data_IF_418087657811
#
_entry.id   IF_418087657811
#
_cell.length_a   1.000
_cell.length_b   1.000
_cell.length_c   1.000
_cell.angle_alpha   90.00
_cell.angle_beta   90.00
_cell.angle_gamma   90.00
#
_symmetry.space_group_name_H-M   'P 1'
#
loop_
_entity.id
_entity.type
_entity.pdbx_description
1 polymer ?
#
# COMPACT_ATOMS: atom_id res chain seq x y z
N UNK A 1 -10.58 9.77 -1.69
CA UNK A 1 -11.06 8.25 -2.01
C UNK A 1 -10.97 8.49 -3.52
N UNK A 2 -11.55 9.67 -4.37
CA UNK A 2 -11.46 9.71 -5.67
C UNK A 2 -9.62 9.36 -6.29
N UNK A 3 -9.09 10.36 -5.74
CA UNK A 3 -7.70 10.10 -5.91
C UNK A 3 -6.40 8.38 -6.13
N UNK A 4 -8.09 7.55 -5.34
CA UNK A 4 -6.96 6.60 -5.01
C UNK A 4 -7.54 5.35 -5.47
N UNK A 5 -9.17 5.29 -5.67
CA UNK A 5 -9.54 4.33 -6.12
C UNK A 5 -10.24 4.83 -7.87
N UNK A 6 -10.21 5.49 -8.23
CA UNK A 6 -10.94 6.77 -9.06
C UNK A 6 -12.08 7.58 -9.09
N UNK A 7 -12.83 8.52 -9.93
CA UNK A 7 -13.59 9.37 -9.80
C UNK A 7 -15.00 7.81 -9.71
N UNK A 8 -15.42 7.14 -10.54
CA UNK A 8 -16.49 6.50 -10.70
C UNK A 8 -16.72 5.91 -9.51
N UNK A 9 -15.16 4.82 -9.13
CA UNK A 9 -15.80 4.41 -8.06
C UNK A 9 -15.78 4.78 -6.31
N UNK A 10 -15.57 5.72 -6.68
CA UNK A 10 -15.49 6.91 -5.17
C UNK A 10 -16.56 6.95 -5.52
N UNK A 11 -17.65 7.51 -6.46
CA UNK A 11 -19.17 8.08 -5.96
C UNK A 11 -19.90 7.26 -5.73
N UNK A 12 -19.81 5.60 -6.39
CA UNK A 12 -20.58 4.95 -5.71
C UNK A 12 -20.54 4.83 -4.22
N UNK A 13 -19.47 4.42 -3.74
CA UNK A 13 -19.18 4.32 -2.07
C UNK A 13 -19.37 4.92 -1.31
N UNK A 14 -19.04 6.67 -1.85
CA UNK A 14 -20.15 7.95 -1.24
C UNK A 14 -21.69 7.89 -1.11
N UNK A 15 -22.46 7.64 -2.53
CA UNK A 15 -23.63 8.03 -2.51
C UNK A 15 -24.34 6.24 -2.03
N UNK A 16 -23.80 5.01 -2.09
CA UNK A 16 -25.00 4.03 -1.53
C UNK A 16 -24.09 3.54 -0.25
N UNK A 17 -22.55 4.23 0.71
CA UNK A 17 -22.18 3.62 2.00
C UNK A 17 -22.02 2.00 1.84
N UNK A 18 -22.32 1.25 0.60
CA UNK A 18 -21.56 -0.43 0.56
C UNK A 18 -20.78 -0.63 1.31
N UNK A 19 -20.91 -2.08 1.78
CA UNK A 19 -19.56 -2.30 2.55
C UNK A 19 -18.59 -3.22 1.63
N UNK A 20 -17.18 -3.20 1.39
CA UNK A 20 -16.13 -3.32 0.42
C UNK A 20 -15.77 -4.46 1.15
N UNK A 21 -15.34 -5.80 0.87
CA UNK A 21 -15.36 -6.77 0.65
C UNK A 21 -13.41 -6.90 0.58
N UNK A 22 -12.63 -7.16 1.42
CA UNK A 22 -10.84 -7.43 1.46
C UNK A 22 -10.48 -7.78 -0.48
N UNK A 23 -11.03 -8.71 -1.03
CA UNK A 23 -10.41 -8.79 -2.68
C UNK A 23 -10.85 -8.08 -3.36
N UNK A 24 -12.13 -7.33 -3.04
CA UNK A 24 -13.05 -5.84 -3.97
C UNK A 24 -11.62 -4.90 -3.61
N UNK A 25 -11.10 -4.42 -2.44
CA UNK A 25 -10.47 -3.40 -1.65
C UNK A 25 -9.03 -2.91 -2.22
N UNK A 26 -9.03 -4.75 -2.48
CA UNK A 26 -7.35 -5.20 -3.46
C UNK A 26 -7.30 -4.19 -4.58
N UNK A 27 -8.15 -5.17 -5.14
CA UNK A 27 -8.20 -4.91 -6.58
C UNK A 27 -9.02 -3.36 -7.18
N UNK A 28 -9.37 -2.70 -6.19
CA UNK A 28 -9.63 -1.18 -6.67
C UNK A 28 -8.70 -0.10 -5.79
N UNK A 29 -7.64 -0.63 -5.65
CA UNK A 29 -6.48 0.38 -4.91
C UNK A 29 -6.84 0.35 -3.69
N UNK A 30 -7.69 0.25 -2.32
CA UNK A 30 -8.40 0.83 -1.50
C UNK A 30 -7.78 0.37 -0.62
N UNK A 31 -6.83 -1.16 -0.60
CA UNK A 31 -6.05 -1.54 0.10
C UNK A 31 -4.66 -1.78 -0.84
N UNK A 32 -3.52 -2.15 0.11
CA UNK A 32 -2.37 -2.70 -1.04
C UNK A 32 -2.04 -3.77 -0.91
N UNK A 33 -2.42 -4.61 0.20
CA UNK A 33 -2.45 -5.48 0.42
C UNK A 33 -3.05 -6.43 1.23
N UNK A 34 -3.61 -8.38 1.11
CA UNK A 34 -4.62 -8.98 1.79
C UNK A 34 -3.62 -9.68 2.32
N UNK A 35 -3.87 -10.16 3.55
CA UNK A 35 -3.71 -11.36 4.41
C UNK A 35 -4.71 -11.62 5.43
N UNK A 36 -4.40 -13.38 5.72
CA UNK A 36 -5.41 -14.27 6.46
C UNK A 36 -6.19 -13.43 7.67
N UNK A 37 -7.20 -13.83 7.78
CA UNK A 37 -7.93 -12.95 9.04
C UNK A 37 -7.77 -13.14 10.69
N UNK A 38 -7.21 -12.33 10.87
CA UNK A 38 -6.34 -12.31 12.18
C UNK A 38 -4.88 -12.01 12.01
N UNK A 39 -4.39 -11.70 11.14
CA UNK A 39 -2.58 -11.44 10.66
C UNK A 39 -2.39 -10.22 10.75
N UNK A 40 -3.83 -9.02 10.18
CA UNK A 40 -3.13 -7.82 10.06
C UNK A 40 -2.43 -7.33 10.56
N UNK A 41 -2.53 -7.47 11.77
CA UNK A 41 -1.16 -6.17 12.66
C UNK A 41 -0.22 -7.19 12.74
N UNK A 42 0.08 -8.20 12.74
CA UNK A 42 1.81 -8.87 12.85
C UNK A 42 2.41 -8.57 11.26
N UNK A 43 1.56 -8.31 9.89
CA UNK A 43 2.08 -7.84 8.57
C UNK A 43 2.20 -6.96 8.56
N UNK A 44 1.54 -5.87 9.38
CA UNK A 44 1.71 -4.70 9.28
C UNK A 44 2.90 -4.06 9.85
N UNK A 45 3.34 -4.79 11.48
CA UNK A 45 4.85 -4.67 12.46
C UNK A 45 6.12 -4.78 11.11
N UNK A 46 5.84 -5.89 10.40
CA UNK A 46 7.28 -6.65 9.73
C UNK A 46 7.18 -5.59 8.78
N UNK A 47 6.29 -5.11 7.81
CA UNK A 47 6.47 -4.05 7.05
C UNK A 47 7.11 -2.73 7.58
N UNK A 48 6.24 -2.47 8.52
CA UNK A 48 6.79 -1.48 9.27
C UNK A 48 8.19 -1.49 9.65
N UNK A 49 8.84 -2.82 10.44
CA UNK A 49 10.34 -2.54 10.48
C UNK A 49 10.99 -2.58 9.07
N UNK A 50 10.55 -3.42 8.03
CA UNK A 50 11.18 -3.08 6.94
C UNK A 50 11.33 -1.55 6.68
N UNK A 51 10.40 -1.09 6.40
CA UNK A 51 10.07 0.38 5.80
C UNK A 51 11.25 1.19 6.80
N UNK A 52 10.98 1.01 8.47
CA UNK A 52 12.04 1.52 9.30
C UNK A 52 13.69 1.72 9.09
N UNK A 53 14.26 0.67 7.95
CA UNK A 53 15.64 0.11 7.67
C UNK A 53 16.20 1.11 6.96
N UNK A 54 15.13 1.76 5.57
CA UNK A 54 15.72 2.00 4.96
C UNK A 54 16.71 3.90 5.59
N UNK A 55 17.00 4.65 4.69
CA UNK A 55 17.06 6.09 5.05
C UNK A 55 16.18 7.16 5.09
N UNK A 56 15.70 7.48 6.42
CA UNK A 56 14.84 7.99 6.51
C UNK A 56 14.61 9.46 6.05
N UNK A 57 15.37 10.67 5.86
CA UNK A 57 15.27 11.54 5.53
C UNK A 57 14.74 11.52 4.00
N UNK A 58 15.32 10.76 3.06
CA UNK A 58 15.49 10.43 1.73
C UNK A 58 13.31 10.14 1.25
N UNK A 59 13.45 8.90 2.42
CA UNK A 59 11.92 8.34 2.41
C UNK A 59 11.09 9.11 2.66
N UNK A 60 10.95 10.56 3.66
CA UNK A 60 10.47 11.43 4.12
C UNK A 60 9.71 12.41 3.15
N UNK A 61 11.20 12.51 2.60
CA UNK A 61 11.16 13.85 1.60
C UNK A 61 10.32 12.96 0.44
N UNK A 62 10.39 11.99 0.12
CA UNK A 62 9.73 10.85 -1.58
C UNK A 62 8.01 11.20 -1.15
N UNK A 63 8.31 10.65 0.27
CA UNK A 63 6.18 11.08 0.84
C UNK A 63 5.54 12.29 0.44
N UNK A 64 6.41 13.25 0.93
CA UNK A 64 6.03 14.47 1.02
C UNK A 64 6.09 14.92 -0.74
N UNK A 65 6.85 14.65 -1.09
CA UNK A 65 6.81 15.25 -2.61
C UNK A 65 5.47 14.91 -3.23
N UNK A 66 5.35 13.23 -2.74
CA UNK A 66 4.01 12.35 -3.49
C UNK A 66 2.58 12.95 -3.27
N UNK A 67 2.66 13.54 -1.66
CA UNK A 67 1.35 13.76 -1.25
C UNK A 67 0.82 15.45 -1.59
N UNK A 68 1.99 16.09 -1.90
CA UNK A 68 2.01 17.42 -2.06
C UNK A 68 1.62 17.78 -3.91
N UNK A 69 2.20 17.10 -4.23
CA UNK A 69 2.26 17.25 -5.89
C UNK A 69 0.65 17.98 -6.48
N UNK A 70 -0.50 17.26 -5.90
CA UNK A 70 -1.38 16.79 -6.59
C UNK A 70 -2.17 17.80 -6.80
N UNK A 71 -2.10 19.04 -6.15
CA UNK A 71 -2.82 20.65 -6.24
C UNK A 71 -2.04 21.86 -6.54
N UNK A 72 -0.69 21.71 -7.15
CA UNK A 72 0.50 22.46 -7.50
C UNK A 72 0.77 22.62 -9.07
N UNK A 73 1.22 23.45 -9.58
CA UNK A 73 1.62 23.61 -11.13
C UNK A 73 3.00 21.75 -10.90
N UNK A 74 2.82 21.89 -12.16
CA UNK A 74 4.43 21.01 -12.34
C UNK A 74 5.19 21.65 -12.32
N UNK A 75 5.62 22.78 -12.64
CA UNK A 75 6.65 23.82 -12.14
C UNK A 75 7.04 23.40 -10.85
N UNK A 76 6.01 23.96 -9.94
CA UNK A 76 6.27 23.96 -8.40
C UNK A 76 6.29 22.55 -7.42
N UNK A 77 6.09 21.60 -8.38
CA UNK A 77 5.75 20.60 -7.82
C UNK A 77 7.67 19.67 -7.76
N UNK A 78 8.37 20.09 -9.32
CA UNK A 78 9.43 19.96 -9.50
C UNK A 78 10.56 21.05 -8.75
N UNK A 79 9.96 21.61 -8.48
CA UNK A 79 10.80 22.81 -7.64
C UNK A 79 10.81 22.41 -5.90
N UNK A 80 9.35 21.70 -5.74
CA UNK A 80 9.31 21.07 -4.04
C UNK A 80 10.38 19.98 -4.09
N UNK A 81 10.24 18.87 -5.16
CA UNK A 81 10.70 17.33 -4.79
C UNK A 81 12.50 17.99 -4.96
N UNK A 82 12.89 19.33 -5.37
CA UNK A 82 14.35 19.76 -5.52
C UNK A 82 14.95 20.14 -3.93
N UNK A 83 13.39 20.75 -3.50
CA UNK A 83 14.12 21.06 -2.11
C UNK A 83 13.97 20.02 -0.88
N UNK A 84 13.39 19.14 -1.23
CA UNK A 84 13.04 17.93 -0.16
C UNK A 84 14.94 16.73 -0.83
N UNK A 85 14.76 16.96 -2.22
CA UNK A 85 16.01 16.33 -1.90
C UNK A 85 17.63 16.62 -1.59
N UNK A 86 17.51 18.11 -2.14
CA UNK A 86 18.62 19.08 -1.06
C UNK A 86 18.85 18.77 0.19
N UNK A 87 17.89 18.49 0.79
CA UNK A 87 17.85 18.21 2.26
C UNK A 87 18.42 16.73 2.51
N UNK A 88 17.86 16.00 1.55
CA UNK A 88 18.55 14.71 1.96
C UNK A 88 20.06 14.71 1.58
N UNK A 89 20.38 15.24 0.42
CA UNK A 89 21.89 15.25 0.42
C UNK A 89 22.50 15.99 1.49
N UNK A 90 22.03 17.47 1.80
CA UNK A 90 22.46 17.87 3.08
C UNK A 90 22.92 17.15 4.56
N UNK A 91 21.44 16.07 4.68
CA UNK A 91 22.04 15.39 5.54
C UNK A 91 23.09 14.29 5.57
N UNK A 92 23.54 13.96 4.28
CA UNK A 92 24.90 12.92 4.39
C UNK A 92 24.46 11.64 3.69
N UNK A 93 23.20 11.40 4.11
CA UNK A 93 22.36 10.03 3.59
C UNK A 93 23.01 9.99 2.15
N UNK A 94 22.69 10.49 1.37
CA UNK A 94 23.42 10.11 -0.06
C UNK A 94 24.64 9.33 -0.53
N UNK A 95 25.40 10.81 0.69
CA UNK A 95 27.20 10.00 0.45
C UNK A 95 26.65 8.82 1.09
N UNK A 96 26.49 8.27 2.12
CA UNK A 96 26.91 7.00 2.78
C UNK A 96 26.01 5.89 2.16
N UNK A 97 24.78 6.37 1.48
CA UNK A 97 24.24 5.33 0.58
C UNK A 97 25.12 4.90 -0.61
N UNK A 98 25.59 6.30 -1.33
CA UNK A 98 26.17 6.25 -2.44
C UNK A 98 27.91 5.46 -2.15
N UNK A 99 28.61 5.30 -1.02
CA UNK A 99 29.96 4.95 -0.42
C UNK A 99 29.24 3.55 -0.28
N UNK A 100 28.55 3.04 0.43
CA UNK A 100 28.28 1.84 0.64
C UNK A 100 27.71 0.67 -0.95
N UNK A 101 27.12 1.51 -1.70
CA UNK A 101 26.91 0.58 -3.38
C UNK A 101 27.81 0.78 -4.19
N UNK A 102 28.95 1.48 -4.07
CA UNK A 102 30.26 2.06 -4.86
C UNK A 102 31.18 0.62 -3.70
N UNK A 103 31.39 0.42 -2.44
CA UNK A 103 31.90 -0.44 -1.74
C UNK A 103 31.31 -1.94 -1.95
N UNK A 104 30.45 -2.15 -3.15
CA UNK A 104 29.64 -3.23 -3.02
C UNK A 104 28.30 -3.77 -2.21
N UNK A 105 27.86 -2.94 -1.19
CA UNK A 105 27.16 -3.47 -0.72
C UNK A 105 25.37 -2.78 -1.97
N UNK A 106 24.22 -3.69 -1.38
CA UNK A 106 23.31 -3.61 -2.21
C UNK A 106 23.26 -3.73 -4.09
N UNK A 107 24.62 -4.23 -4.49
CA UNK A 107 24.08 -4.31 -5.85
C UNK A 107 23.57 -5.87 -6.04
N UNK A 108 23.30 -6.50 -5.16
CA UNK A 108 22.29 -8.24 -5.64
C UNK A 108 20.96 -7.69 -4.96
N UNK A 109 20.56 -6.79 -4.66
CA UNK A 109 19.09 -6.66 -4.04
C UNK A 109 18.50 -7.70 -3.14
N UNK A 110 19.31 -7.67 -2.02
CA UNK A 110 18.79 -8.83 -0.94
C UNK A 110 17.73 -8.10 -0.34
N UNK A 111 15.87 -8.52 -1.45
CA UNK A 111 14.84 -8.75 -0.77
C UNK A 111 14.49 -9.61 0.37
N UNK A 112 14.88 -9.67 1.79
CA UNK A 112 14.36 -10.46 2.52
C UNK A 112 12.88 -10.59 2.49
N UNK A 113 11.81 -11.65 1.58
CA UNK A 113 10.55 -12.01 1.46
C UNK A 113 9.59 -11.60 -0.01
N UNK A 114 10.15 -11.72 -0.53
CA UNK A 114 9.24 -11.42 -1.90
C UNK A 114 8.52 -12.77 -1.94
N UNK A 115 7.48 -12.71 -1.37
CA UNK A 115 6.01 -13.51 -1.23
C UNK A 115 6.38 -14.66 -2.78
N UNK A 116 6.47 -16.28 -2.14
CA UNK A 116 6.40 -17.08 -2.61
C UNK A 116 4.75 -17.53 -2.48
N UNK A 117 4.50 -16.55 -3.14
CA UNK A 117 2.75 -17.02 -4.02
C UNK A 117 1.78 -16.18 -4.81
N UNK A 118 2.25 -16.42 -6.04
CA UNK A 118 1.98 -15.92 -7.45
C UNK A 118 0.83 -16.99 -7.89
N UNK A 119 0.30 -18.48 -7.17
CA UNK A 119 -0.19 -19.37 -7.36
C UNK A 119 -1.00 -20.18 -6.82
N UNK A 120 -1.13 -19.05 -6.01
CA UNK A 120 -2.69 -20.41 -5.13
C UNK A 120 -3.63 -19.30 -6.04
N UNK A 121 -4.52 -19.11 -7.46
CA UNK A 121 -5.35 -18.91 -8.33
C UNK A 121 -6.12 -20.37 -7.80
N UNK A 122 -6.64 -20.53 -6.37
CA UNK A 122 -7.73 -21.61 -6.98
C UNK A 122 -9.05 -21.08 -7.00
N UNK A 123 -9.11 -21.94 -8.23
CA UNK A 123 -9.96 -21.76 -8.57
C UNK A 123 -11.50 -22.27 -7.60
N UNK A 124 -12.30 -20.99 -7.64
CA UNK A 124 -13.32 -20.88 -6.90
C UNK A 124 -14.84 -21.84 -7.42
N UNK A 125 -14.19 -22.72 -7.76
CA UNK A 125 -15.33 -24.03 -8.34
C UNK A 125 -16.50 -23.55 -7.23
N UNK A 126 -17.75 -23.33 -7.93
CA UNK A 126 -19.44 -23.35 -7.48
C UNK A 126 -19.73 -24.50 -7.16
N UNK A 127 -20.12 -24.78 -5.76
CA UNK A 127 -20.69 -25.36 -5.01
C UNK A 127 -22.28 -25.26 -5.38
N UNK A 128 -22.85 -26.24 -6.16
CA UNK A 128 -23.99 -26.40 -6.71
C UNK A 128 -24.89 -27.13 -5.47
N UNK A 129 -25.36 -26.09 -5.11
CA UNK A 129 -26.92 -26.48 -4.33
C UNK A 129 -26.99 -27.40 -3.03
N UNK A 130 -28.05 -26.88 -2.03
CA UNK A 130 -29.10 -27.20 -1.61
C UNK A 130 -30.06 -26.17 -0.97
N UNK A 131 -31.20 -26.00 -1.23
CA UNK A 131 -32.07 -25.47 -1.01
C UNK A 131 -32.60 -25.74 0.48
N UNK A 132 -32.10 -25.30 1.32
CA UNK A 132 -33.23 -25.67 2.50
C UNK A 132 -34.00 -24.40 3.11
N UNK A 133 -35.51 -24.21 3.04
CA UNK A 133 -35.84 -23.53 3.89
C UNK A 133 -35.85 -23.19 5.26
N UNK A 134 -35.79 -22.32 5.83
CA UNK A 134 -36.14 -22.65 7.37
C UNK A 134 -35.37 -21.29 8.40
N UNK A 135 -36.51 -20.19 8.65
CA UNK A 135 -36.60 -18.41 9.13
C UNK A 135 -36.03 -18.77 10.37
N UNK A 136 -35.10 -17.34 10.55
CA UNK A 136 -34.84 -16.72 11.49
C UNK A 136 -33.42 -16.86 12.46
N UNK A 137 -32.80 -15.84 12.24
CA UNK A 137 -32.52 -14.90 13.40
C UNK A 137 -31.60 -13.43 12.92
N UNK A 138 -31.36 -12.50 12.43
CA UNK A 138 -30.23 -11.64 12.20
C UNK A 138 -29.91 -11.58 14.04
N UNK A 139 -27.97 -11.45 13.37
CA UNK A 139 -27.64 -10.76 14.25
C UNK A 139 -26.46 -10.01 13.65
N UNK A 140 -26.56 -8.86 12.88
CA UNK A 140 -25.60 -7.67 12.97
C UNK A 140 -24.63 -7.80 13.93
N UNK A 141 -23.66 -7.97 13.70
CA UNK A 141 -22.26 -7.17 14.67
C UNK A 141 -22.33 -5.89 13.40
N UNK A 142 -22.48 -4.97 14.06
CA UNK A 142 -21.55 -3.17 13.56
C UNK A 142 -20.46 -3.83 14.72
N UNK A 143 -19.59 -2.39 14.05
CA UNK A 143 -18.15 -2.14 14.76
C UNK A 143 -18.33 -1.08 15.40
#
# INVERSE_FOLDING_TARGET
>A
LPRLIGHSQAIDLILTGRPVGGPEALRMGLANRLVPKGEARAHAIELAKEIARFPQTCLRADRLSALRQWDVSEEEAIANEMRGGLEVIASGETLSGATRFASGAGRHGKFAGAVEDRRSVATITPARARLARGPGRRRTVQI
#
